data_IF_240058840324
#
_entry.id   IF_240058840324
#
_cell.length_a   1.000
_cell.length_b   1.000
_cell.length_c   1.000
_cell.angle_alpha   90.00
_cell.angle_beta   90.00
_cell.angle_gamma   90.00
#
_symmetry.space_group_name_H-M   'P 1'
#
loop_
_entity.id
_entity.type
_entity.pdbx_description
1 polymer ?
#
# COMPACT_ATOMS: atom_id res chain seq x y z
N UNK A 1 14.80 -1.82 7.95
CA UNK A 1 15.24 -3.21 7.73
C UNK A 1 15.18 -4.07 6.79
N UNK A 2 16.06 -4.84 6.31
CA UNK A 2 16.37 -5.36 4.93
C UNK A 2 16.47 -6.50 5.46
N UNK A 3 15.32 -7.53 4.69
CA UNK A 3 15.31 -9.19 4.78
C UNK A 3 15.96 -9.38 3.58
N UNK A 4 16.83 -10.61 3.36
CA UNK A 4 17.76 -10.81 2.36
C UNK A 4 17.24 -12.35 2.32
N UNK A 5 16.64 -13.17 1.34
CA UNK A 5 16.31 -14.23 1.25
C UNK A 5 16.89 -15.58 0.80
N UNK A 6 18.26 -14.55 0.10
CA UNK A 6 19.14 -15.68 -0.52
C UNK A 6 20.34 -15.97 0.12
N UNK A 7 20.47 -15.52 1.42
CA UNK A 7 20.99 -15.82 2.62
C UNK A 7 20.30 -16.30 4.06
N UNK A 8 19.12 -16.26 3.68
CA UNK A 8 18.26 -16.77 5.02
C UNK A 8 18.44 -18.32 5.66
N UNK A 9 18.93 -18.48 6.80
CA UNK A 9 19.22 -19.75 7.12
C UNK A 9 17.68 -20.87 7.47
N UNK A 10 16.37 -20.13 7.39
CA UNK A 10 15.56 -20.61 7.85
C UNK A 10 14.56 -21.05 5.94
N UNK A 11 15.19 -20.78 4.34
CA UNK A 11 15.04 -20.35 3.61
C UNK A 11 15.00 -21.49 3.43
N UNK A 12 13.55 -22.83 2.74
CA UNK A 12 13.66 -24.12 2.04
C UNK A 12 13.48 -24.75 3.63
N UNK A 13 13.29 -24.33 4.59
CA UNK A 13 13.02 -25.37 5.79
C UNK A 13 11.52 -25.47 6.57
N UNK A 14 11.57 -23.72 6.75
CA UNK A 14 10.32 -23.12 7.68
C UNK A 14 9.81 -21.75 7.45
N UNK A 15 9.89 -21.52 5.78
CA UNK A 15 9.62 -20.11 5.46
C UNK A 15 8.55 -19.65 5.44
N UNK A 16 7.70 -20.94 5.39
CA UNK A 16 6.11 -20.83 5.67
C UNK A 16 5.43 -20.62 6.91
N UNK A 17 6.19 -21.03 8.07
CA UNK A 17 5.86 -20.42 9.49
C UNK A 17 6.61 -19.32 9.95
N UNK A 18 7.18 -18.47 9.18
CA UNK A 18 8.29 -17.64 9.58
C UNK A 18 7.23 -16.25 9.14
N UNK A 19 7.67 -15.83 10.64
CA UNK A 19 6.80 -14.31 10.95
C UNK A 19 6.84 -13.38 9.72
N UNK A 20 8.34 -13.50 8.98
CA UNK A 20 8.34 -12.78 7.61
C UNK A 20 7.14 -13.17 6.29
N UNK A 21 6.65 -14.44 6.26
CA UNK A 21 5.33 -14.57 5.65
C UNK A 21 4.24 -14.43 5.80
N UNK A 22 4.13 -14.10 7.33
CA UNK A 22 2.80 -13.13 8.48
C UNK A 22 2.96 -11.90 7.65
N UNK A 23 4.30 -11.27 7.99
CA UNK A 23 4.35 -9.63 7.59
C UNK A 23 3.69 -9.40 6.33
N UNK A 24 4.18 -10.62 5.33
CA UNK A 24 4.21 -9.92 3.73
C UNK A 24 2.62 -10.48 3.24
N UNK A 25 1.94 -11.25 4.61
CA UNK A 25 0.00 -11.51 4.03
C UNK A 25 -0.33 -10.41 4.75
N UNK A 26 0.41 -8.95 5.37
CA UNK A 26 -0.50 -8.31 5.93
C UNK A 26 -0.96 -7.62 4.64
N UNK A 27 -2.82 -7.34 4.89
CA UNK A 27 -3.40 -6.47 3.65
C UNK A 27 -2.79 -5.35 3.77
N UNK A 28 -2.83 -5.01 2.22
CA UNK A 28 -2.48 -3.17 2.53
C UNK A 28 -2.95 -2.36 3.51
N UNK A 29 -2.98 -1.32 4.18
CA UNK A 29 -3.37 -0.52 5.38
C UNK A 29 -4.19 0.67 4.39
N UNK A 30 -5.29 0.21 4.75
CA UNK A 30 -5.95 1.26 3.80
C UNK A 30 -6.16 2.90 5.16
N UNK A 31 -5.38 3.69 4.77
CA UNK A 31 -5.96 5.05 5.75
C UNK A 31 -6.50 5.95 5.10
N UNK A 32 -6.94 6.92 6.39
CA UNK A 32 -7.73 8.21 5.82
C UNK A 32 -6.62 8.70 4.71
N UNK A 33 -7.51 9.74 3.83
CA UNK A 33 -6.63 10.54 3.13
C UNK A 33 -6.29 11.39 3.96
N UNK A 34 -5.18 11.89 3.46
CA UNK A 34 -4.60 13.06 4.30
C UNK A 34 -5.20 14.37 3.65
N UNK A 35 -4.78 15.57 4.39
CA UNK A 35 -5.69 16.74 3.62
C UNK A 35 -4.88 17.25 2.16
N UNK A 36 -4.08 16.65 1.79
CA UNK A 36 -3.95 16.64 0.32
C UNK A 36 -4.72 16.38 -0.77
N UNK A 37 -4.76 14.85 -0.32
CA UNK A 37 -5.19 13.82 -0.85
C UNK A 37 -6.61 13.85 -0.74
N UNK A 38 -7.38 14.13 0.16
CA UNK A 38 -8.43 14.96 -0.02
C UNK A 38 -9.01 15.94 -0.81
N UNK A 39 -8.31 17.09 -0.70
CA UNK A 39 -7.88 18.10 -1.30
C UNK A 39 -8.27 17.92 -3.17
N UNK A 40 -7.35 16.72 -3.69
CA UNK A 40 -7.04 16.62 -4.45
C UNK A 40 -8.29 15.39 -5.26
N UNK A 41 -9.14 14.42 -4.42
CA UNK A 41 -10.33 13.72 -4.16
C UNK A 41 -11.32 14.50 -4.76
N UNK A 42 -11.66 15.56 -3.64
CA UNK A 42 -12.77 16.68 -4.15
C UNK A 42 -12.60 17.60 -5.26
N UNK A 43 -11.62 17.82 -5.71
CA UNK A 43 -11.37 18.62 -7.21
C UNK A 43 -12.25 17.61 -8.09
N UNK A 44 -11.75 16.04 -8.08
CA UNK A 44 -12.68 15.28 -8.84
C UNK A 44 -13.58 15.08 -8.61
N UNK A 45 -14.55 14.68 -7.77
CA UNK A 45 -15.66 14.92 -7.49
C UNK A 45 -16.39 16.56 -7.97
N UNK A 46 -15.94 17.72 -7.99
CA UNK A 46 -16.29 19.05 -8.40
C UNK A 46 -15.96 18.81 -9.96
N UNK A 47 -15.40 18.36 -10.45
CA UNK A 47 -15.82 18.36 -11.78
C UNK A 47 -16.25 17.09 -12.65
N UNK A 48 -17.04 16.17 -11.92
CA UNK A 48 -17.78 15.05 -11.89
C UNK A 48 -17.37 13.73 -12.42
N UNK A 49 -15.71 13.75 -12.16
CA UNK A 49 -15.38 12.79 -12.55
C UNK A 49 -15.16 11.83 -11.97
N UNK A 50 -15.94 11.71 -10.37
CA UNK A 50 -15.93 10.49 -9.60
C UNK A 50 -17.59 11.23 -8.63
N UNK A 51 -18.64 10.87 -8.08
CA UNK A 51 -19.78 10.84 -7.11
C UNK A 51 -18.89 10.86 -6.01
N UNK A 52 -19.65 12.03 -5.44
CA UNK A 52 -19.55 12.59 -4.11
C UNK A 52 -19.64 11.10 -3.24
N UNK A 53 -20.68 10.19 -3.68
CA UNK A 53 -20.23 8.77 -3.12
C UNK A 53 -18.49 7.99 -2.86
N UNK A 54 -18.00 8.04 -4.11
CA UNK A 54 -16.88 7.64 -4.09
C UNK A 54 -15.46 8.40 -3.97
N UNK A 55 -16.52 10.01 -3.84
CA UNK A 55 -15.47 10.78 -2.80
C UNK A 55 -15.09 10.72 -1.22
N UNK A 56 -16.06 10.36 -0.82
CA UNK A 56 -16.49 10.11 0.84
C UNK A 56 -15.98 9.21 1.14
N UNK A 57 -16.04 7.45 0.44
CA UNK A 57 -15.50 6.57 0.47
C UNK A 57 -13.72 6.05 0.24
N UNK A 58 -13.45 7.33 -0.19
CA UNK A 58 -12.02 6.92 -0.58
C UNK A 58 -11.39 7.13 0.22
N UNK A 59 -10.03 5.69 0.43
CA UNK A 59 -9.02 5.39 0.88
C UNK A 59 -8.05 5.70 0.40
N UNK A 60 -6.93 5.99 1.27
CA UNK A 60 -5.59 6.27 0.55
C UNK A 60 -4.69 4.37 0.93
N UNK A 61 -4.56 3.32 -0.27
CA UNK A 61 -3.39 2.40 0.02
C UNK A 61 -1.85 2.68 0.03
N UNK A 62 -1.58 2.39 1.19
CA UNK A 62 0.05 2.42 1.41
C UNK A 62 0.48 1.27 0.11
N UNK A 63 1.09 1.62 -0.89
CA UNK A 63 1.77 1.13 -1.41
C UNK A 63 2.63 0.31 -0.96
N UNK A 64 3.56 -0.80 -1.00
CA UNK A 64 5.22 -1.29 -0.57
C UNK A 64 5.92 -0.92 -1.36
N UNK A 65 6.91 0.62 -0.66
CA UNK A 65 8.18 0.66 -1.87
C UNK A 65 8.53 -0.26 -2.52
N UNK A 66 8.57 0.56 -4.03
CA UNK A 66 8.88 -0.29 -5.32
C UNK A 66 9.79 0.58 -5.49
N UNK A 67 11.18 0.11 -5.44
CA UNK A 67 12.08 0.95 -6.03
C UNK A 67 12.43 1.01 -7.34
N UNK A 68 11.45 0.67 -8.07
CA UNK A 68 12.01 0.17 -9.77
C UNK A 68 10.89 1.61 -10.23
N UNK A 69 9.99 1.88 -9.42
CA UNK A 69 9.01 2.82 -10.44
C UNK A 69 9.13 4.51 -10.21
N UNK A 70 10.40 4.87 -9.73
CA UNK A 70 10.85 6.17 -9.30
C UNK A 70 11.50 6.90 -10.75
N UNK A 71 11.91 6.16 -12.02
CA UNK A 71 12.06 7.06 -13.36
C UNK A 71 10.42 7.23 -13.41
N UNK A 72 10.84 8.71 -13.15
CA UNK A 72 10.04 10.07 -14.31
C UNK A 72 9.00 9.62 -15.12
#
# INVERSE_FOLDING_TARGET
MRIDCETCPVRDRQCAECMVTALLQLAPLEQRLDEEERRAVDVLASVGLITAHEAVSATARIEPWDPLRSTG
#
